data_IF_294070218974
#
_entry.id   IF_294070218974
#
_cell.length_a   1.000
_cell.length_b   1.000
_cell.length_c   1.000
_cell.angle_alpha   90.00
_cell.angle_beta   90.00
_cell.angle_gamma   90.00
#
_symmetry.space_group_name_H-M   'P 1'
#
loop_
_entity.id
_entity.type
_entity.pdbx_description
1 polymer ?
#
# COMPACT_ATOMS: atom_id res chain seq x y z
N UNK A 1 12.16 -2.42 5.80
CA UNK A 1 10.28 -1.94 5.91
C UNK A 1 10.00 -1.96 4.18
N UNK A 2 9.18 -2.78 3.92
CA UNK A 2 8.80 -2.63 2.87
C UNK A 2 8.38 -1.41 2.32
N UNK A 3 8.31 -1.29 0.72
CA UNK A 3 7.27 0.27 0.42
C UNK A 3 5.87 -0.34 0.17
N UNK A 4 4.90 1.39 -0.23
CA UNK A 4 3.50 0.81 -0.07
C UNK A 4 3.00 0.32 -1.09
N UNK A 5 3.90 0.10 -2.37
CA UNK A 5 3.56 -0.75 -3.52
C UNK A 5 4.16 -2.16 -3.60
N UNK A 6 5.29 -2.26 -2.94
CA UNK A 6 5.48 -3.94 -2.41
C UNK A 6 4.30 -4.44 -1.35
N UNK A 7 4.14 -4.07 -0.61
CA UNK A 7 3.47 -4.53 0.81
C UNK A 7 1.78 -4.55 -0.09
N UNK A 8 0.83 -3.60 -1.01
CA UNK A 8 0.27 -3.65 -1.38
C UNK A 8 -0.14 -5.07 -2.38
N UNK A 9 0.89 -5.19 -2.98
CA UNK A 9 1.17 -6.36 -3.94
C UNK A 9 1.01 -8.03 -3.19
N UNK A 10 1.74 -7.83 -1.38
CA UNK A 10 1.89 -9.32 -0.90
C UNK A 10 0.72 -8.96 -0.19
N UNK A 11 -0.56 -8.00 0.03
CA UNK A 11 -1.38 -8.60 0.72
C UNK A 11 -2.35 -9.03 -0.70
N UNK A 12 -2.42 -8.67 -1.61
CA UNK A 12 -3.17 -9.21 -3.04
C UNK A 12 -2.65 -10.66 -2.87
N UNK A 13 -1.35 -11.51 -3.32
CA UNK A 13 -0.91 -12.31 -3.68
C UNK A 13 -1.37 -13.72 -1.93
N UNK A 14 -1.41 -12.75 -1.60
CA UNK A 14 -1.90 -13.35 0.59
C UNK A 14 -3.56 -13.60 0.46
N UNK A 15 -3.80 -12.82 -0.54
CA UNK A 15 -5.56 -12.75 -0.02
C UNK A 15 -6.10 -11.91 1.04
N UNK A 16 -4.89 -11.38 1.75
CA UNK A 16 -4.95 -10.84 3.10
C UNK A 16 -5.97 -9.35 2.69
N UNK A 17 -6.77 -9.43 3.86
CA UNK A 17 -7.69 -7.76 3.38
C UNK A 17 -6.85 -6.77 4.43
N UNK A 18 -7.31 -5.58 3.67
CA UNK A 18 -6.97 -3.91 3.75
C UNK A 18 -7.63 -3.34 4.13
N UNK A 19 -7.82 -2.27 4.90
CA UNK A 19 -9.05 -1.65 4.85
C UNK A 19 -8.20 0.04 4.27
N UNK A 20 -9.33 0.81 4.17
CA UNK A 20 -9.25 1.96 3.95
C UNK A 20 -9.94 2.78 5.07
N UNK A 21 -9.46 4.04 5.41
CA UNK A 21 -9.50 4.64 6.22
C UNK A 21 -9.48 6.34 6.30
N UNK A 22 -10.16 6.92 5.87
CA UNK A 22 -9.98 8.66 5.67
C UNK A 22 -9.08 8.52 4.11
N UNK A 23 -7.68 9.30 4.27
CA UNK A 23 -6.71 9.31 3.25
C UNK A 23 -5.68 8.17 3.60
N UNK A 24 -6.13 7.24 4.58
CA UNK A 24 -4.79 6.31 4.12
C UNK A 24 -5.81 4.91 3.98
N UNK A 25 -4.42 4.26 3.64
CA UNK A 25 -4.73 2.69 3.32
C UNK A 25 -3.60 1.86 4.51
N UNK A 26 -4.23 0.95 5.27
CA UNK A 26 -3.83 0.72 6.46
C UNK A 26 -3.77 -1.31 6.34
N UNK A 27 -2.65 -1.99 6.24
CA UNK A 27 -1.89 -3.08 6.21
C UNK A 27 -1.71 -3.50 7.72
N UNK A 28 -2.70 -3.85 8.24
CA UNK A 28 -2.19 -4.27 9.91
C UNK A 28 -1.98 -3.35 10.60
N UNK A 29 -0.32 -3.10 11.03
CA UNK A 29 0.19 -2.38 11.88
C UNK A 29 0.62 -1.36 11.31
N UNK A 30 0.64 -1.15 10.07
CA UNK A 30 1.18 0.12 8.89
C UNK A 30 -0.20 0.70 8.32
N UNK A 31 0.46 1.81 8.35
CA UNK A 31 -0.43 2.74 7.35
C UNK A 31 0.11 3.91 6.63
N UNK A 32 -0.57 4.06 5.46
CA UNK A 32 0.20 5.00 4.21
C UNK A 32 -0.92 5.72 3.60
N UNK A 33 -0.61 7.37 3.70
CA UNK A 33 -1.30 8.01 2.75
C UNK A 33 -1.74 7.60 1.46
N UNK A 34 -3.03 7.79 1.31
CA UNK A 34 -3.85 7.81 -0.41
C UNK A 34 -2.56 8.57 -1.63
N UNK A 35 -1.85 9.11 -0.94
CA UNK A 35 -1.33 10.26 -1.78
C UNK A 35 0.37 9.94 -2.07
N UNK A 36 0.80 8.24 -1.24
CA UNK A 36 2.33 8.26 -1.28
C UNK A 36 2.83 7.83 -2.32
N UNK A 37 3.84 8.53 -2.89
CA UNK A 37 4.75 7.67 -3.54
C UNK A 37 4.95 6.87 -3.80
N UNK A 38 4.90 5.99 -4.48
CA UNK A 38 5.66 4.85 -4.59
C UNK A 38 6.90 5.02 -5.57
N UNK A 39 7.44 3.13 -5.30
CA UNK A 39 8.90 3.66 -6.16
C UNK A 39 8.70 3.50 -7.76
N UNK A 40 7.48 3.48 -8.30
CA UNK A 40 6.64 2.94 -9.52
C UNK A 40 7.24 4.27 -10.24
N UNK A 41 7.62 3.74 -11.47
CA UNK A 41 8.17 5.08 -12.41
C UNK A 41 7.30 5.44 -13.30
N UNK A 42 6.39 6.05 -13.48
CA UNK A 42 5.56 6.18 -14.33
C UNK A 42 5.94 6.86 -16.25
N UNK A 43 5.84 5.87 -16.67
CA UNK A 43 6.88 6.29 -18.16
C UNK A 43 5.77 7.21 -18.79
N UNK A 44 6.97 7.94 -19.09
CA UNK A 44 6.18 9.47 -20.02
C UNK A 44 7.48 9.96 -21.42
#
# INVERSE_FOLDING_TARGET
MADALSLLRQFIIENKEYTTENDRFVFNDLAYMKDVKTNYLVYG
#
